data_IF_970872852206
#
_entry.id   IF_970872852206
#
_cell.length_a   1.000
_cell.length_b   1.000
_cell.length_c   1.000
_cell.angle_alpha   90.00
_cell.angle_beta   90.00
_cell.angle_gamma   90.00
#
_symmetry.space_group_name_H-M   'P 1'
#
loop_
_entity.id
_entity.type
_entity.pdbx_description
1 polymer ?
#
# COMPACT_ATOMS: atom_id res chain seq x y z
N UNK A 1 -36.65 4.07 22.70
CA UNK A 1 -34.94 4.60 22.26
C UNK A 1 -34.62 2.88 23.04
N UNK A 2 -34.01 2.32 21.66
CA UNK A 2 -32.91 1.42 21.94
C UNK A 2 -32.01 1.11 20.24
N UNK A 3 -30.97 1.28 20.28
CA UNK A 3 -30.21 1.43 19.35
C UNK A 3 -29.14 -0.15 19.53
N UNK A 4 -29.27 -1.51 19.31
CA UNK A 4 -29.14 -1.85 18.85
C UNK A 4 -27.43 -1.99 18.30
N UNK A 5 -26.65 -1.91 19.19
CA UNK A 5 -24.95 -2.07 18.57
C UNK A 5 -25.01 -3.67 18.07
N UNK A 6 -25.40 -4.15 17.50
CA UNK A 6 -24.44 -5.44 17.28
C UNK A 6 -22.81 -5.32 17.21
N UNK A 7 -22.80 -6.07 18.04
CA UNK A 7 -21.35 -6.84 18.19
C UNK A 7 -20.83 -6.96 16.64
N UNK A 8 -20.03 -6.73 16.26
CA UNK A 8 -18.80 -7.16 15.38
C UNK A 8 -18.48 -8.39 15.85
N UNK A 9 -18.56 -9.35 14.93
CA UNK A 9 -18.00 -10.94 15.41
C UNK A 9 -16.64 -10.73 15.44
N UNK A 10 -15.85 -11.25 16.40
CA UNK A 10 -14.62 -11.07 16.28
C UNK A 10 -13.98 -12.24 15.18
N UNK A 11 -12.80 -11.98 14.04
CA UNK A 11 -12.36 -12.42 13.55
C UNK A 11 -12.46 -13.64 13.83
N UNK A 12 -12.11 -14.37 13.01
CA UNK A 12 -11.65 -16.31 13.04
C UNK A 12 -9.94 -16.46 12.92
N UNK A 13 -9.43 -17.04 13.64
CA UNK A 13 -7.93 -17.04 14.33
C UNK A 13 -7.76 -16.94 12.28
N UNK A 14 -8.19 -17.83 11.36
CA UNK A 14 -7.40 -18.00 9.87
C UNK A 14 -7.51 -16.32 9.25
N UNK A 15 -8.72 -15.69 9.75
CA UNK A 15 -8.99 -14.35 9.19
C UNK A 15 -8.05 -13.18 10.19
N UNK A 16 -7.53 -13.82 11.49
CA UNK A 16 -6.04 -12.84 12.00
C UNK A 16 -5.46 -13.02 11.46
N UNK A 17 -4.75 -14.15 10.77
CA UNK A 17 -3.82 -14.70 10.64
C UNK A 17 -3.12 -14.15 9.53
N UNK A 18 -4.31 -14.24 8.23
CA UNK A 18 -4.30 -13.30 7.09
C UNK A 18 -3.92 -12.15 6.74
N UNK A 19 -4.91 -11.05 7.90
CA UNK A 19 -4.63 -10.01 8.21
C UNK A 19 -3.21 -9.66 8.48
N UNK A 20 -2.78 -10.15 9.94
CA UNK A 20 -1.27 -9.84 10.14
C UNK A 20 -0.93 -10.36 9.21
N UNK A 21 -0.38 -11.51 8.21
CA UNK A 21 0.49 -11.20 7.14
C UNK A 21 0.68 -10.44 6.09
N UNK A 22 -0.53 -9.96 5.94
CA UNK A 22 -1.04 -8.87 4.96
C UNK A 22 -0.56 -7.31 5.61
N UNK A 23 -0.66 -7.01 6.92
CA UNK A 23 0.18 -5.67 7.46
C UNK A 23 1.68 -6.05 7.48
N UNK A 24 2.10 -7.00 7.31
CA UNK A 24 3.49 -7.38 7.32
C UNK A 24 3.97 -7.29 5.68
N UNK A 25 3.50 -7.36 4.23
CA UNK A 25 3.91 -6.85 3.35
C UNK A 25 3.38 -5.50 3.08
N UNK A 26 2.40 -5.19 3.60
CA UNK A 26 2.23 -3.29 3.69
C UNK A 26 3.23 -2.82 4.80
N UNK A 27 4.56 -3.65 4.96
CA UNK A 27 5.42 -2.80 6.09
C UNK A 27 4.76 -1.88 7.40
N UNK A 28 4.00 -2.61 7.66
CA UNK A 28 3.31 -2.55 9.44
C UNK A 28 1.94 -1.74 8.88
N UNK A 29 1.72 -1.16 7.71
CA UNK A 29 0.34 -0.52 7.61
C UNK A 29 -0.65 -1.42 7.56
N UNK A 30 -1.76 -1.02 7.73
CA UNK A 30 -2.75 -1.64 7.22
C UNK A 30 -3.90 -0.75 6.37
N UNK A 31 -4.85 -0.80 5.63
CA UNK A 31 -5.96 0.14 4.95
C UNK A 31 -6.54 1.19 5.52
N UNK A 32 -6.93 0.79 6.76
CA UNK A 32 -7.48 2.26 7.40
C UNK A 32 -6.40 3.53 7.57
N UNK A 33 -4.96 2.61 8.36
CA UNK A 33 -4.21 3.74 8.94
C UNK A 33 -3.63 4.15 7.59
N UNK A 34 -3.35 3.54 6.74
CA UNK A 34 -2.94 4.43 5.33
C UNK A 34 -3.79 5.26 4.87
N UNK A 35 -5.11 5.11 4.99
CA UNK A 35 -6.20 6.04 4.58
C UNK A 35 -5.90 7.59 5.45
N UNK A 36 -5.88 7.25 6.59
CA UNK A 36 -5.95 8.19 7.76
C UNK A 36 -4.12 9.06 7.25
N UNK A 37 -3.16 8.40 7.04
CA UNK A 37 -2.16 8.76 6.74
C UNK A 37 -2.14 9.64 5.86
N UNK A 38 -2.75 9.02 4.51
CA UNK A 38 -2.85 10.25 3.53
C UNK A 38 -3.97 11.04 3.06
N UNK A 39 -4.70 11.42 3.78
CA UNK A 39 -5.88 11.79 4.03
C UNK A 39 -4.95 13.05 5.02
N UNK A 40 -4.34 13.06 6.17
CA UNK A 40 -3.68 14.09 6.47
C UNK A 40 -2.28 14.69 6.22
N UNK A 41 -1.54 13.56 5.68
CA UNK A 41 -0.29 13.82 4.93
C UNK A 41 -0.61 13.89 3.73
N UNK A 42 -1.03 14.70 2.53
CA UNK A 42 -1.44 14.19 1.12
C UNK A 42 0.09 14.59 0.21
N UNK A 43 0.23 13.56 -0.21
CA UNK A 43 1.22 13.22 -1.22
C UNK A 43 1.53 14.70 -1.98
N UNK A 44 2.68 15.16 -1.95
CA UNK A 44 3.08 16.60 -2.62
C UNK A 44 3.27 16.00 -4.63
N UNK A 45 3.46 16.82 -5.00
CA UNK A 45 4.18 16.10 -6.73
C UNK A 45 5.58 16.48 -6.77
N UNK A 46 6.11 15.62 -7.00
CA UNK A 46 7.30 15.52 -6.73
C UNK A 46 8.35 14.65 -5.85
N UNK A 47 6.96 13.98 -5.22
CA UNK A 47 7.50 13.24 -3.40
C UNK A 47 7.46 11.16 -4.14
N UNK A 48 8.33 10.72 -3.71
CA UNK A 48 8.88 9.38 -3.91
C UNK A 48 8.03 8.65 -2.67
N UNK A 49 7.39 7.91 -3.31
CA UNK A 49 6.16 6.87 -2.90
C UNK A 49 6.44 5.29 -3.20
N UNK A 50 5.84 4.38 -2.48
CA UNK A 50 6.35 2.73 -2.51
C UNK A 50 4.56 2.16 -3.30
N UNK A 51 4.70 1.58 -4.07
CA UNK A 51 3.70 0.71 -4.63
C UNK A 51 3.87 -0.47 -4.00
N UNK A 52 2.73 -1.23 -3.26
CA UNK A 52 3.65 -3.02 -3.68
C UNK A 52 2.63 -3.35 -4.29
N UNK A 53 2.61 -4.20 -4.76
CA UNK A 53 1.97 -5.10 -5.66
C UNK A 53 2.56 -6.90 -5.64
N UNK A 54 1.47 -7.40 -5.15
CA UNK A 54 0.99 -8.78 -5.23
C UNK A 54 0.41 -9.69 -6.35
N UNK A 55 0.52 -8.92 -7.07
CA UNK A 55 0.01 -9.52 -8.62
C UNK A 55 0.90 -10.71 -9.10
N UNK A 56 0.02 -12.04 -9.46
CA UNK A 56 0.92 -13.02 -10.25
C UNK A 56 1.71 -13.65 -9.05
N UNK A 57 1.02 -13.14 -7.33
CA UNK A 57 1.99 -13.71 -6.28
C UNK A 57 3.11 -13.85 -5.82
N UNK A 58 3.65 -12.50 -6.64
CA UNK A 58 4.81 -11.89 -6.03
C UNK A 58 4.69 -10.77 -5.24
N UNK A 59 5.45 -11.19 -3.94
CA UNK A 59 5.21 -9.69 -3.60
C UNK A 59 6.22 -8.13 -4.03
N UNK A 60 6.05 -7.59 -5.17
CA UNK A 60 7.11 -6.64 -5.32
C UNK A 60 6.77 -5.47 -5.12
N UNK A 61 7.72 -4.18 -4.81
CA UNK A 61 7.84 -3.19 -4.20
C UNK A 61 8.74 -2.19 -5.25
N UNK A 62 7.72 -1.23 -5.80
CA UNK A 62 7.97 -0.59 -6.88
C UNK A 62 8.35 0.90 -6.20
N UNK A 63 9.62 2.01 -6.32
CA UNK A 63 9.61 3.10 -6.43
C UNK A 63 8.74 4.12 -7.47
N UNK A 64 8.13 5.15 -7.04
CA UNK A 64 7.53 5.74 -7.45
C UNK A 64 7.24 7.05 -7.42
N UNK A 65 7.54 7.93 -8.18
CA UNK A 65 7.10 9.33 -7.98
C UNK A 65 5.72 9.94 -8.35
N UNK A 66 5.16 10.81 -7.15
CA UNK A 66 3.78 11.56 -7.37
C UNK A 66 4.04 12.46 -8.63
N UNK A 67 2.65 12.54 -9.65
CA UNK A 67 3.41 13.03 -11.14
C UNK A 67 2.21 14.30 -10.83
N UNK A 68 0.89 13.92 -10.02
CA UNK A 68 -0.22 14.60 -10.08
C UNK A 68 -0.80 14.16 -8.46
N UNK A 69 -1.17 15.28 -7.46
CA UNK A 69 -1.62 14.90 -6.38
C UNK A 69 -3.03 15.18 -6.34
N UNK A 70 -4.05 15.21 -7.54
CA UNK A 70 -5.00 15.57 -7.12
C UNK A 70 -5.65 15.53 -9.14
N UNK A 71 -5.34 14.52 -9.33
CA UNK A 71 -5.93 14.34 -10.86
C UNK A 71 -7.28 14.08 -10.95
N UNK A 72 -7.57 14.81 -11.46
CA UNK A 72 -9.70 14.36 -12.12
C UNK A 72 -10.81 14.90 -11.14
N UNK A 73 -11.81 14.61 -11.51
CA UNK A 73 -12.86 15.18 -10.93
C UNK A 73 -13.04 14.34 -9.15
N UNK A 74 -12.14 12.85 -9.03
CA UNK A 74 -12.26 12.21 -7.55
C UNK A 74 -10.64 12.69 -6.81
N UNK A 75 -10.00 13.81 -7.61
CA UNK A 75 -8.87 13.48 -6.50
C UNK A 75 -7.47 12.99 -6.31
N UNK A 76 -7.40 11.97 -7.46
CA UNK A 76 -6.59 10.69 -7.35
C UNK A 76 -5.40 11.43 -7.26
N UNK A 77 -4.02 10.75 -7.08
CA UNK A 77 -3.12 10.25 -6.67
C UNK A 77 -2.24 9.66 -7.82
N UNK A 78 -1.87 10.37 -8.91
CA UNK A 78 -1.25 10.17 -10.12
C UNK A 78 0.56 10.01 -9.72
N UNK A 79 0.70 8.37 -10.58
CA UNK A 79 2.39 8.35 -10.32
C UNK A 79 3.03 7.97 -11.59
N UNK A 80 4.54 7.85 -11.40
CA UNK A 80 4.76 7.54 -12.30
C UNK A 80 6.34 6.21 -11.77
N UNK A 81 6.22 5.50 -12.58
CA UNK A 81 7.33 4.45 -12.32
C UNK A 81 6.77 3.16 -11.88
N UNK A 82 5.78 3.27 -12.16
CA UNK A 82 4.71 1.28 -11.99
C UNK A 82 3.91 1.26 -13.72
N UNK A 83 4.50 -0.01 -13.92
CA UNK A 83 3.51 -0.14 -14.64
C UNK A 83 3.17 -1.86 -14.95
N UNK A 84 2.35 -2.56 -14.62
CA UNK A 84 2.51 -3.90 -14.76
C UNK A 84 1.01 -4.58 -16.04
N UNK A 85 0.64 -3.57 -16.98
CA UNK A 85 -0.99 -4.02 -17.40
C UNK A 85 -1.70 -4.56 -16.76
N UNK A 86 -2.03 -4.65 -15.81
CA UNK A 86 -3.87 -5.15 -14.67
C UNK A 86 -3.24 -4.19 -13.33
N UNK A 87 -2.70 -2.86 -13.41
CA UNK A 87 -2.86 -1.49 -12.49
C UNK A 87 -2.83 -0.18 -13.05
N UNK A 88 -3.92 0.44 -12.95
CA UNK A 88 -3.65 1.92 -13.12
C UNK A 88 -2.73 2.66 -12.53
N UNK A 89 -2.07 4.05 -13.05
CA UNK A 89 -1.18 4.73 -12.62
C UNK A 89 -2.09 5.56 -11.24
N UNK A 90 -3.23 5.46 -11.33
CA UNK A 90 -3.94 6.29 -10.70
C UNK A 90 -4.51 5.30 -9.52
N UNK A 91 -4.64 6.65 -8.17
CA UNK A 91 -4.42 5.64 -6.60
C UNK A 91 -5.68 6.44 -5.99
N UNK A 92 -6.57 6.40 -5.17
CA UNK A 92 -7.06 6.80 -4.18
C UNK A 92 -6.37 7.56 -3.37
N UNK A 93 -6.97 8.83 -2.28
CA UNK A 93 -6.16 8.91 -1.10
C UNK A 93 -6.13 7.85 0.05
N UNK A 94 -6.87 6.57 -0.38
CA UNK A 94 -6.90 5.44 0.73
C UNK A 94 -5.75 4.33 0.50
N UNK A 95 -4.78 4.80 -0.67
CA UNK A 95 -3.78 3.95 -0.83
C UNK A 95 -4.34 3.29 -2.26
N UNK A 96 -5.83 2.92 -2.53
CA UNK A 96 -6.05 1.82 -3.01
C UNK A 96 -5.91 2.05 -4.86
N UNK A 97 -5.30 1.27 -5.50
CA UNK A 97 -5.13 1.56 -7.27
C UNK A 97 -6.69 1.41 -8.00
N UNK A 98 -6.62 2.56 -8.29
CA UNK A 98 -8.24 2.98 -9.02
C UNK A 98 -8.65 2.14 -10.15
N UNK A 99 -7.78 0.92 -10.90
CA UNK A 99 -7.87 -0.02 -11.93
C UNK A 99 -9.07 -1.18 -11.08
N UNK A 100 -9.06 -1.27 -9.76
CA UNK A 100 -9.78 -2.24 -8.95
C UNK A 100 -11.22 -1.69 -8.88
N UNK A 101 -11.38 -0.40 -9.24
CA UNK A 101 -12.16 0.44 -8.66
C UNK A 101 -12.80 0.20 -7.02
N UNK A 102 -14.47 -0.46 -6.68
CA UNK A 102 -14.31 -0.86 -5.66
C UNK A 102 -14.13 -1.32 -4.81
N UNK A 103 -13.51 -2.51 -5.44
CA UNK A 103 -13.47 -3.96 -5.56
C UNK A 103 -11.92 -4.07 -4.37
N UNK A 104 -11.42 -5.00 -3.34
CA UNK A 104 -10.70 -3.93 -2.62
C UNK A 104 -10.12 -5.59 -2.41
N UNK A 105 -9.35 -5.19 -3.82
CA UNK A 105 -8.05 -6.50 -4.03
C UNK A 105 -6.79 -5.13 -3.46
N UNK A 106 -6.51 -5.66 -2.44
CA UNK A 106 -5.09 -4.81 -1.48
C UNK A 106 -3.81 -5.80 -2.27
N UNK A 107 -4.06 -6.16 -3.44
CA UNK A 107 -3.20 -6.63 -4.03
C UNK A 107 -2.40 -5.55 -4.69
N UNK A 108 -2.58 -4.54 -5.03
CA UNK A 108 -2.31 -3.33 -5.81
C UNK A 108 -2.38 -2.20 -4.52
N UNK A 109 -1.51 -1.47 -3.93
CA UNK A 109 -1.69 -0.78 -3.04
C UNK A 109 -0.38 0.38 -3.20
N UNK A 110 -0.32 1.66 -2.58
CA UNK A 110 0.56 2.95 -2.46
C UNK A 110 0.42 2.71 -0.74
N UNK A 111 1.59 3.11 -0.86
CA UNK A 111 2.06 2.99 0.57
C UNK A 111 3.49 4.28 0.34
N UNK A 112 3.43 5.05 1.95
CA UNK A 112 4.08 5.85 2.40
C UNK A 112 5.86 5.66 2.06
N UNK A 113 6.26 6.98 1.68
CA UNK A 113 7.82 6.41 1.32
C UNK A 113 8.40 5.86 2.93
N UNK A 114 9.71 4.56 2.38
CA UNK A 114 10.14 3.77 3.75
C UNK A 114 11.63 3.59 3.04
N UNK A 115 12.32 4.39 3.86
CA UNK A 115 13.61 4.76 3.64
C UNK A 115 14.39 3.28 3.24
N UNK A 116 14.52 2.74 3.96
CA UNK A 116 15.24 1.32 3.81
C UNK A 116 14.61 0.32 2.41
N UNK A 117 13.19 0.08 2.39
CA UNK A 117 13.27 -0.12 1.53
C UNK A 117 13.29 0.75 -0.24
N UNK A 118 12.98 1.79 -0.15
CA UNK A 118 13.53 2.45 -1.04
C UNK A 118 14.66 2.60 -1.82
N UNK A 119 15.99 2.47 -0.67
CA UNK A 119 17.20 2.38 -0.64
C UNK A 119 17.32 0.94 -1.46
N UNK A 120 16.89 -0.12 -0.90
CA UNK A 120 16.88 -1.52 -1.44
C UNK A 120 16.65 -1.36 -2.87
N UNK A 121 15.36 -1.10 -3.08
CA UNK A 121 14.94 -1.23 -4.29
C UNK A 121 15.39 -0.26 -5.55
N UNK A 122 16.23 0.62 -5.25
CA UNK A 122 17.51 1.49 -6.06
C UNK A 122 18.50 0.85 -6.46
N UNK A 123 18.65 0.08 -5.70
CA UNK A 123 19.74 -0.93 -5.09
C UNK A 123 19.60 -1.82 -6.07
N UNK A 124 18.78 -1.98 -6.98
CA UNK A 124 18.15 -3.26 -7.57
C UNK A 124 17.59 -2.97 -8.87
N UNK A 125 17.41 -1.66 -9.32
CA UNK A 125 16.81 -1.27 -10.62
C UNK A 125 15.63 -0.78 -10.40
N UNK A 126 14.96 -0.15 -9.62
CA UNK A 126 13.80 0.35 -9.38
C UNK A 126 12.66 -0.23 -9.00
N UNK A 127 13.21 -1.92 -8.99
CA UNK A 127 11.85 -3.14 -8.12
C UNK A 127 12.50 -3.83 -7.45
N UNK A 128 12.05 -4.59 -6.45
CA UNK A 128 12.52 -5.74 -5.64
C UNK A 128 11.53 -6.29 -4.70
N UNK A 129 11.72 -7.97 -5.32
CA UNK A 129 10.46 -9.22 -4.58
C UNK A 129 10.88 -8.93 -3.48
N UNK A 130 10.34 -9.03 -1.83
CA UNK A 130 10.67 -9.57 -0.81
C UNK A 130 9.68 -10.96 -0.44
N UNK A 131 10.54 -11.77 0.21
CA UNK A 131 9.80 -12.64 1.22
C UNK A 131 9.15 -12.05 2.60
N UNK A 132 8.33 -13.09 3.14
CA UNK A 132 7.58 -12.47 4.50
C UNK A 132 8.75 -11.96 5.87
N UNK A 133 9.67 -13.28 5.39
CA UNK A 133 10.99 -13.12 6.41
C UNK A 133 12.01 -11.69 5.73
N UNK A 134 11.86 -11.55 4.74
CA UNK A 134 12.76 -10.43 4.71
C UNK A 134 12.00 -9.00 5.20
N UNK A 135 10.85 -8.91 4.75
CA UNK A 135 9.91 -7.71 5.15
C UNK A 135 10.35 -7.55 6.74
N UNK A 136 9.80 -8.90 7.48
CA UNK A 136 10.15 -8.89 9.12
C UNK A 136 11.22 -8.37 9.49
N UNK A 137 12.22 -8.81 8.29
CA UNK A 137 14.42 -8.05 9.05
C UNK A 137 14.19 -6.27 8.68
N UNK A 138 13.37 -6.23 7.71
CA UNK A 138 13.44 -5.10 7.29
C UNK A 138 12.18 -4.10 8.48
N UNK A 139 11.30 -4.70 8.80
CA UNK A 139 10.39 -3.99 10.00
C UNK A 139 11.27 -3.82 11.58
N UNK A 140 12.00 -5.16 12.09
CA UNK A 140 12.89 -4.90 13.01
C UNK A 140 13.57 -4.02 13.20
N UNK A 141 13.60 -3.13 14.07
CA UNK A 141 14.34 -2.30 14.30
C UNK A 141 15.72 -2.69 14.67
N UNK A 142 17.10 -2.29 14.23
CA UNK A 142 18.10 -2.75 15.35
C UNK A 142 17.96 -1.90 16.02
N UNK A 143 17.55 -1.96 17.43
CA UNK A 143 18.05 -1.51 18.99
C UNK A 143 19.46 -1.23 19.01
#
# INVERSE_FOLDING_TARGET
MNHLYKKIPALSKANQRIKAKEKIFLLGWNNESLKEYFTQYPPAVGEQLIVFDASGGLNQYHLVTVIDSSYGKRNLIKIMGHSNGYSSELYYRSGKNAHNGYQASTKVCLLPYHERVAQQIELKGGIKTYTEADVQRLLQRVT
#
